data_IF_196603134342
#
_entry.id   IF_196603134342
#
_cell.length_a   1.000
_cell.length_b   1.000
_cell.length_c   1.000
_cell.angle_alpha   90.00
_cell.angle_beta   90.00
_cell.angle_gamma   90.00
#
_symmetry.space_group_name_H-M   'P 1'
#
loop_
_entity.id
_entity.type
_entity.pdbx_description
1 polymer ?
#
# COMPACT_ATOMS: atom_id res chain seq x y z
N UNK A 1 38.37 16.18 -5.53
CA UNK A 1 37.85 16.93 -4.99
C UNK A 1 36.92 17.45 -6.37
N UNK A 2 36.08 16.73 -6.71
CA UNK A 2 34.93 16.87 -7.71
C UNK A 2 34.71 16.11 -8.23
N UNK A 3 33.42 15.57 -6.96
CA UNK A 3 32.17 14.60 -7.58
C UNK A 3 31.36 14.81 -5.69
N UNK A 4 29.90 14.49 -6.14
CA UNK A 4 29.01 14.57 -5.18
C UNK A 4 28.03 15.86 -5.53
N UNK A 5 28.32 16.85 -6.38
CA UNK A 5 26.43 17.50 -6.15
C UNK A 5 25.74 16.60 -7.27
N UNK A 6 24.90 15.41 -6.83
CA UNK A 6 23.92 15.29 -7.74
C UNK A 6 23.17 16.12 -7.41
N UNK A 7 22.64 17.28 -7.83
CA UNK A 7 21.31 18.24 -8.22
C UNK A 7 20.76 17.11 -8.41
N UNK A 8 19.73 17.04 -7.26
CA UNK A 8 18.48 16.36 -7.74
C UNK A 8 17.24 17.23 -8.62
N UNK A 9 17.15 17.19 -10.16
CA UNK A 9 16.97 18.23 -10.78
C UNK A 9 15.50 17.74 -10.52
N UNK A 10 14.90 18.65 -10.56
CA UNK A 10 13.40 18.57 -9.81
C UNK A 10 12.75 17.74 -10.77
N UNK A 11 11.37 16.99 -10.63
CA UNK A 11 10.84 15.70 -11.22
C UNK A 11 10.12 16.54 -12.82
N UNK A 12 10.89 16.51 -13.63
CA UNK A 12 10.48 16.61 -14.85
C UNK A 12 9.23 16.14 -14.96
N UNK A 13 8.32 16.71 -15.78
CA UNK A 13 6.74 16.30 -15.99
C UNK A 13 6.20 16.66 -15.21
N UNK A 14 4.73 15.66 -14.92
CA UNK A 14 3.71 16.29 -14.61
C UNK A 14 3.43 16.51 -12.98
N UNK A 15 3.95 14.84 -12.19
CA UNK A 15 3.93 15.51 -11.13
C UNK A 15 4.95 15.88 -10.04
N UNK A 16 4.44 17.33 -10.13
CA UNK A 16 5.45 18.49 -8.77
C UNK A 16 4.59 18.96 -7.94
N UNK A 17 5.20 20.11 -6.99
CA UNK A 17 4.60 20.36 -6.05
C UNK A 17 2.64 20.95 -6.34
N UNK A 18 2.80 21.56 -7.31
CA UNK A 18 1.70 22.08 -8.09
C UNK A 18 0.87 21.47 -9.16
N UNK A 19 1.54 20.18 -9.22
CA UNK A 19 0.35 19.35 -10.03
C UNK A 19 -1.05 19.39 -10.10
N UNK A 20 -1.75 18.87 -10.69
CA UNK A 20 -3.32 18.69 -10.91
C UNK A 20 -3.82 17.94 -9.85
N UNK A 21 -3.44 17.01 -9.46
CA UNK A 21 -3.72 15.89 -8.20
C UNK A 21 -2.35 15.66 -7.16
N UNK A 22 -2.27 15.55 -5.64
CA UNK A 22 -1.75 14.99 -5.12
C UNK A 22 -2.19 13.71 -4.32
N UNK A 23 -0.97 12.78 -4.59
CA UNK A 23 -1.27 11.45 -3.64
C UNK A 23 -0.83 11.20 -2.26
N UNK A 24 -1.18 10.38 -1.53
CA UNK A 24 -0.84 10.94 -0.14
C UNK A 24 -0.41 9.02 0.00
N UNK A 25 0.49 8.63 0.57
CA UNK A 25 0.45 7.36 1.20
C UNK A 25 0.35 7.36 2.72
N UNK A 26 -1.15 6.47 3.28
CA UNK A 26 -1.84 6.41 3.99
C UNK A 26 -2.13 5.11 4.67
N UNK A 27 -1.83 4.49 5.77
CA UNK A 27 -2.01 2.73 6.03
C UNK A 27 -2.07 2.21 5.18
N UNK A 28 -0.56 2.23 4.52
CA UNK A 28 0.52 2.02 3.58
C UNK A 28 -0.60 1.46 2.13
N UNK A 29 -1.45 2.41 1.84
CA UNK A 29 -1.93 2.82 0.55
C UNK A 29 -1.95 3.72 -0.04
N UNK A 30 -1.79 4.08 -1.64
CA UNK A 30 -1.90 5.50 -2.10
C UNK A 30 -2.45 5.75 -2.68
N UNK A 31 -3.65 7.06 -2.14
CA UNK A 31 -4.69 7.33 -2.07
C UNK A 31 -4.30 9.10 -2.97
N UNK A 32 -5.71 8.91 -3.67
CA UNK A 32 -5.51 10.92 -4.54
C UNK A 32 -6.31 11.33 -3.35
N UNK A 33 -5.30 12.90 -3.01
CA UNK A 33 -5.91 13.69 -1.73
C UNK A 33 -7.14 14.29 -2.30
N UNK A 34 -8.51 13.96 -1.35
CA UNK A 34 -9.56 14.59 -1.96
C UNK A 34 -9.26 16.19 -1.52
N UNK A 35 -8.97 16.88 -0.84
CA UNK A 35 -8.50 18.24 -0.29
C UNK A 35 -7.40 19.14 -1.79
N UNK A 36 -6.78 18.55 -2.00
CA UNK A 36 -5.60 18.95 -2.93
C UNK A 36 -5.66 18.48 -4.10
N UNK A 37 -6.50 18.84 -5.38
CA UNK A 37 -6.97 18.66 -6.92
C UNK A 37 -7.46 20.00 -7.26
N UNK A 38 -7.16 19.99 -8.46
CA UNK A 38 -7.47 20.97 -9.81
C UNK A 38 -7.91 19.99 -10.88
N UNK A 39 -9.34 20.12 -10.84
CA UNK A 39 -10.11 19.54 -12.44
C UNK A 39 -9.19 20.22 -13.49
N UNK A 40 -9.27 19.90 -14.54
CA UNK A 40 -8.15 20.33 -15.63
C UNK A 40 -7.50 19.11 -16.70
N UNK A 41 -6.79 19.30 -17.70
CA UNK A 41 -6.02 18.59 -18.49
C UNK A 41 -4.69 18.97 -17.73
N UNK A 42 -3.19 18.37 -18.14
CA UNK A 42 -1.83 18.83 -18.60
C UNK A 42 -1.44 17.74 -19.09
N UNK A 43 -0.72 17.98 -20.10
CA UNK A 43 0.41 17.11 -20.90
C UNK A 43 1.79 18.19 -20.65
N UNK A 44 2.65 17.15 -20.91
CA UNK A 44 4.20 17.06 -21.18
C UNK A 44 4.49 16.11 -21.93
N UNK A 45 5.48 16.75 -23.21
CA UNK A 45 5.88 15.98 -24.05
C UNK A 45 7.12 16.33 -24.64
N UNK A 46 8.49 15.61 -24.73
CA UNK A 46 9.57 15.93 -25.07
C UNK A 46 10.13 14.73 -25.91
N UNK A 47 11.34 14.85 -26.47
CA UNK A 47 11.67 13.54 -27.53
C UNK A 47 12.03 12.32 -27.42
N UNK A 48 11.87 12.57 -25.52
CA UNK A 48 12.23 11.04 -24.40
C UNK A 48 10.94 10.13 -24.31
N UNK A 49 9.66 11.14 -23.91
CA UNK A 49 8.26 10.68 -23.21
C UNK A 49 7.59 11.87 -23.47
N UNK A 50 6.03 10.96 -23.61
CA UNK A 50 4.95 11.86 -23.26
C UNK A 50 4.25 11.34 -22.22
N UNK A 51 3.73 12.60 -21.69
CA UNK A 51 2.75 12.63 -20.20
C UNK A 51 1.55 13.31 -20.20
N UNK A 52 0.38 12.53 -19.93
CA UNK A 52 -0.73 12.96 -19.74
C UNK A 52 -1.37 13.02 -18.66
N UNK A 53 -2.08 13.85 -17.80
CA UNK A 53 -2.40 13.82 -16.51
C UNK A 53 -3.62 15.06 -16.79
N UNK A 54 -5.34 13.75 -16.40
CA UNK A 54 -6.31 14.19 -16.71
C UNK A 54 -6.95 14.35 -15.14
N UNK A 55 -7.62 15.35 -14.64
CA UNK A 55 -8.62 15.47 -13.25
C UNK A 55 -9.77 15.93 -13.63
N UNK A 56 -10.56 15.25 -13.02
CA UNK A 56 -11.97 15.43 -13.31
C UNK A 56 -12.90 14.96 -11.27
N UNK A 57 -13.63 15.64 -11.41
CA UNK A 57 -14.48 15.48 -9.94
C UNK A 57 -15.75 15.45 -9.95
N UNK A 58 -16.36 14.68 -9.22
CA UNK A 58 -18.11 14.14 -9.62
C UNK A 58 -18.42 14.09 -8.04
N UNK A 59 -19.65 14.92 -7.45
CA UNK A 59 -20.23 15.48 -6.35
C UNK A 59 -18.88 15.28 -5.12
N UNK A 60 -17.92 16.42 -5.87
CA UNK A 60 -16.34 16.46 -4.94
C UNK A 60 -15.47 15.69 -4.70
N UNK A 61 -15.85 14.48 -5.64
CA UNK A 61 -14.72 13.24 -5.17
C UNK A 61 -13.78 13.11 -7.07
N UNK A 62 -12.33 13.18 -6.62
CA UNK A 62 -11.79 13.43 -7.50
C UNK A 62 -11.56 11.85 -8.65
N UNK A 63 -11.29 12.27 -9.67
CA UNK A 63 -10.79 10.83 -10.45
C UNK A 63 -9.40 11.44 -11.44
N UNK A 64 -8.59 10.24 -11.25
CA UNK A 64 -7.13 10.86 -12.03
C UNK A 64 -7.45 10.02 -13.34
N UNK A 65 -7.06 10.44 -13.89
CA UNK A 65 -6.29 9.63 -15.25
C UNK A 65 -4.82 10.19 -15.17
N UNK A 66 -3.90 9.41 -15.38
CA UNK A 66 -2.16 9.71 -15.68
C UNK A 66 -2.33 8.44 -16.73
N UNK A 67 -1.49 9.20 -18.19
CA UNK A 67 -0.94 8.23 -18.77
C UNK A 67 0.71 8.62 -19.33
N UNK A 68 1.68 7.81 -19.54
CA UNK A 68 3.53 7.84 -19.83
C UNK A 68 3.31 7.03 -20.77
N UNK A 69 4.39 7.44 -21.68
CA UNK A 69 4.72 6.89 -23.33
C UNK A 69 5.99 7.26 -23.49
N UNK A 70 7.03 6.35 -23.70
CA UNK A 70 8.20 6.42 -23.82
C UNK A 70 8.40 5.26 -25.07
N UNK A 71 9.44 5.31 -25.79
CA UNK A 71 9.98 4.22 -26.70
C UNK A 71 10.11 2.35 -26.19
N UNK A 72 10.60 2.85 -24.80
CA UNK A 72 10.78 1.68 -23.83
C UNK A 72 9.47 1.19 -23.04
N UNK A 73 8.65 2.05 -22.50
CA UNK A 73 7.72 1.94 -21.59
C UNK A 73 6.43 2.31 -21.80
N UNK A 74 5.20 1.51 -21.81
CA UNK A 74 4.12 2.39 -21.33
C UNK A 74 3.23 2.24 -20.15
N UNK A 75 2.87 3.49 -19.34
CA UNK A 75 2.51 3.21 -17.71
C UNK A 75 0.82 3.91 -17.69
N UNK A 76 -0.18 3.62 -17.09
CA UNK A 76 -1.44 4.49 -16.79
C UNK A 76 -1.43 3.86 -15.40
N UNK A 77 -1.92 5.15 -14.65
CA UNK A 77 -2.46 5.31 -13.59
C UNK A 77 -3.32 5.98 -13.37
N UNK A 78 -4.73 5.44 -12.74
CA UNK A 78 -6.20 5.91 -12.81
C UNK A 78 -6.73 5.22 -11.42
N UNK A 79 -7.33 6.50 -11.44
CA UNK A 79 -8.24 6.87 -9.77
C UNK A 79 -9.76 7.09 -10.77
N UNK A 80 -11.07 6.25 -10.28
CA UNK A 80 -11.94 6.66 -10.36
C UNK A 80 -12.52 6.98 -9.33
N UNK A 81 -13.73 8.04 -8.98
CA UNK A 81 -14.38 8.66 -8.17
C UNK A 81 -15.16 7.63 -7.42
N UNK A 82 -14.65 8.04 -5.97
CA UNK A 82 -14.44 7.19 -4.84
C UNK A 82 -13.90 5.36 -5.00
N UNK A 83 -13.37 5.16 -5.96
CA UNK A 83 -13.39 3.80 -6.53
C UNK A 83 -11.41 3.59 -5.96
N UNK A 84 -11.43 2.39 -6.27
CA UNK A 84 -9.55 1.90 -5.90
C UNK A 84 -8.75 2.58 -6.73
N UNK A 85 -7.33 2.32 -6.87
CA UNK A 85 -6.60 2.76 -7.47
C UNK A 85 -6.30 1.82 -8.39
N UNK A 86 -6.24 1.93 -9.74
CA UNK A 86 -5.28 0.97 -10.79
C UNK A 86 -4.42 1.29 -11.66
N UNK A 87 -3.38 0.58 -11.99
CA UNK A 87 -1.92 1.00 -12.28
C UNK A 87 -1.46 -0.25 -13.97
N UNK A 88 -1.44 0.29 -14.49
CA UNK A 88 -0.84 -0.94 -15.49
C UNK A 88 0.50 -0.25 -16.09
N UNK A 89 1.34 -1.39 -16.74
CA UNK A 89 2.69 -0.94 -17.28
C UNK A 89 3.31 -2.10 -18.03
N UNK A 90 4.14 -2.00 -19.63
CA UNK A 90 3.90 -2.39 -20.30
C UNK A 90 5.41 -1.82 -20.44
N UNK A 91 6.21 -3.13 -20.40
CA UNK A 91 7.45 -2.86 -21.09
C UNK A 91 7.79 -3.23 -22.53
N UNK A 92 8.31 -2.29 -23.72
CA UNK A 92 8.24 -2.67 -25.12
C UNK A 92 8.71 -4.04 -25.59
N UNK A 93 9.96 -3.36 -25.06
CA UNK A 93 10.98 -4.58 -25.40
C UNK A 93 10.96 -5.79 -25.05
N UNK A 94 10.57 -6.58 -23.53
CA UNK A 94 10.19 -7.46 -23.21
C UNK A 94 9.10 -7.90 -23.31
N UNK A 95 7.91 -7.33 -23.58
CA UNK A 95 6.49 -7.48 -23.56
C UNK A 95 5.61 -7.75 -22.33
N UNK A 96 6.63 -7.34 -21.39
CA UNK A 96 5.86 -7.75 -19.64
C UNK A 96 4.82 -6.54 -19.68
N UNK A 97 4.43 -7.81 -18.72
CA UNK A 97 2.92 -6.33 -18.06
C UNK A 97 2.76 -6.44 -16.81
N UNK A 98 2.71 -5.55 -16.38
CA UNK A 98 2.07 -5.31 -14.40
C UNK A 98 0.91 -4.83 -14.76
N UNK A 99 -0.16 -5.08 -13.96
CA UNK A 99 -1.86 -4.52 -13.32
C UNK A 99 -1.36 -5.16 -11.99
N UNK A 100 -1.60 -3.65 -11.31
CA UNK A 100 -1.94 -3.55 -10.11
C UNK A 100 -3.00 -2.73 -9.64
N UNK A 101 -4.34 -3.50 -8.55
CA UNK A 101 -5.25 -2.76 -8.61
C UNK A 101 -5.21 -2.69 -7.16
N UNK A 102 -5.22 -1.44 -6.31
CA UNK A 102 -5.86 -1.49 -5.06
C UNK A 102 -7.28 -0.80 -5.01
N UNK A 103 -7.85 -1.62 -4.11
CA UNK A 103 -9.29 -1.74 -3.38
C UNK A 103 -9.16 -0.67 -2.29
N UNK A 104 -10.46 -0.10 -2.42
CA UNK A 104 -10.42 0.53 -1.11
C UNK A 104 -10.64 0.14 -0.11
N UNK A 105 -11.46 -0.70 0.64
CA UNK A 105 -11.41 -1.53 1.86
C UNK A 105 -10.30 -2.80 1.92
N UNK A 106 -10.02 -3.66 0.74
CA UNK A 106 -9.47 -4.68 0.70
C UNK A 106 -7.93 -4.55 0.67
N UNK A 107 -7.21 -6.07 -0.52
CA UNK A 107 -6.05 -6.33 -0.77
C UNK A 107 -5.49 -5.13 -1.85
N UNK A 108 -4.30 -4.97 -1.87
CA UNK A 108 -3.89 -4.72 -3.20
C UNK A 108 -3.37 -6.17 -3.84
N UNK A 109 -3.65 -6.02 -4.82
CA UNK A 109 -3.62 -6.84 -5.87
C UNK A 109 -2.11 -6.46 -7.31
N UNK A 110 -1.04 -7.34 -7.07
CA UNK A 110 -0.14 -7.51 -8.03
C UNK A 110 -0.30 -8.28 -9.22
N UNK A 111 -0.01 -8.58 -10.67
CA UNK A 111 0.04 -9.21 -11.34
C UNK A 111 1.15 -9.06 -12.27
N UNK A 112 1.69 -9.87 -12.47
CA UNK A 112 3.25 -9.43 -13.25
C UNK A 112 3.08 -10.97 -14.47
N UNK A 113 3.04 -10.90 -15.74
CA UNK A 113 2.76 -11.44 -16.83
C UNK A 113 4.59 -11.50 -17.85
N UNK A 114 5.11 -12.36 -17.81
CA UNK A 114 6.25 -11.86 -18.35
C UNK A 114 6.23 -12.80 -19.57
N UNK A 115 6.68 -12.68 -20.84
CA UNK A 115 6.68 -13.56 -22.20
C UNK A 115 8.16 -13.45 -22.65
N UNK A 116 8.92 -14.58 -21.73
CA UNK A 116 10.26 -14.40 -22.89
C UNK A 116 10.62 -15.36 -24.21
N UNK A 117 10.99 -14.96 -24.75
CA UNK A 117 10.93 -15.42 -26.56
C UNK A 117 10.90 -16.42 -26.52
N UNK A 118 10.01 -17.19 -27.19
CA UNK A 118 10.16 -18.81 -27.71
C UNK A 118 9.47 -19.59 -25.75
N UNK A 119 9.03 -19.10 -24.97
CA UNK A 119 9.01 -19.98 -23.48
C UNK A 119 7.48 -19.94 -23.24
N UNK A 120 7.04 -20.43 -22.40
CA UNK A 120 5.87 -20.57 -21.54
C UNK A 120 5.30 -18.77 -21.23
N UNK A 121 5.03 -18.35 -20.40
CA UNK A 121 3.63 -17.33 -20.02
C UNK A 121 3.98 -17.69 -18.17
N UNK A 122 5.09 -16.63 -17.98
CA UNK A 122 5.58 -16.62 -16.46
C UNK A 122 4.58 -15.64 -15.92
N UNK A 123 3.46 -15.92 -15.03
CA UNK A 123 2.92 -15.19 -14.15
C UNK A 123 3.84 -15.38 -12.82
N UNK A 124 3.91 -14.44 -11.95
CA UNK A 124 4.13 -13.56 -10.69
C UNK A 124 2.56 -12.53 -9.97
N UNK A 125 1.50 -13.50 -9.53
CA UNK A 125 0.38 -13.20 -8.60
C UNK A 125 1.15 -12.76 -7.04
N UNK A 126 0.96 -11.82 -6.86
CA UNK A 126 1.32 -11.34 -5.38
C UNK A 126 -0.02 -10.74 -4.61
N UNK A 127 -0.25 -10.09 -3.75
CA UNK A 127 -1.00 -9.38 -2.71
C UNK A 127 -0.73 -8.96 -1.29
N UNK A 128 -1.16 -8.28 -0.84
CA UNK A 128 -1.58 -7.37 1.11
C UNK A 128 -1.79 -6.42 0.93
N UNK A 129 -2.03 -6.15 2.31
CA UNK A 129 -2.71 -4.67 2.76
C UNK A 129 -2.06 -3.59 2.61
N UNK A 130 -1.26 -3.40 2.35
CA UNK A 130 -0.14 -2.02 2.25
C UNK A 130 0.43 -2.10 0.65
N UNK A 131 1.08 -1.21 0.51
CA UNK A 131 2.09 -1.88 -0.77
C UNK A 131 3.36 -1.68 -0.67
N UNK A 132 3.91 -1.97 0.63
CA UNK A 132 5.29 -2.85 1.33
C UNK A 132 4.92 -3.96 0.97
N UNK A 133 3.86 -4.67 1.01
CA UNK A 133 4.15 -6.11 0.73
C UNK A 133 4.25 -6.67 -0.77
N UNK A 134 3.66 -5.39 -1.44
CA UNK A 134 3.74 -5.43 -2.98
C UNK A 134 5.25 -5.52 -3.07
N UNK A 135 6.35 -4.65 -3.14
CA UNK A 135 7.80 -3.92 -2.97
C UNK A 135 8.30 -5.44 -2.60
N UNK A 136 7.97 -6.09 -0.70
CA UNK A 136 8.72 -7.07 -0.60
C UNK A 136 8.30 -8.25 -1.36
N UNK A 137 7.32 -8.77 -2.16
CA UNK A 137 7.28 -9.63 -2.75
C UNK A 137 7.65 -9.73 -3.86
N UNK A 138 7.97 -8.69 -4.55
CA UNK A 138 8.39 -8.93 -6.14
C UNK A 138 8.61 -7.79 -6.63
N UNK A 139 10.27 -7.30 -5.18
CA UNK A 139 11.06 -6.05 -5.53
C UNK A 139 11.81 -5.66 -7.02
N UNK A 140 11.89 -6.79 -7.43
CA UNK A 140 12.65 -6.23 -9.23
C UNK A 140 11.41 -5.85 -9.85
N UNK A 141 9.89 -6.52 -10.68
CA UNK A 141 9.00 -6.16 -10.77
C UNK A 141 8.74 -4.93 -10.87
N UNK A 142 8.56 -4.75 -9.14
CA UNK A 142 8.17 -3.22 -8.88
C UNK A 142 8.91 -2.28 -9.05
N UNK A 143 10.66 -2.55 -9.36
CA UNK A 143 11.74 -1.43 -9.14
C UNK A 143 11.75 -1.13 -11.26
N UNK A 144 11.07 -1.81 -11.68
CA UNK A 144 11.01 -2.02 -13.31
C UNK A 144 9.99 -1.17 -13.74
N UNK A 145 8.49 -1.26 -13.14
CA UNK A 145 7.31 -0.92 -13.71
C UNK A 145 7.32 0.62 -13.08
N UNK A 146 6.94 0.38 -11.86
CA UNK A 146 6.48 1.14 -10.42
C UNK A 146 7.52 2.38 -10.20
N UNK A 147 8.62 1.85 -9.79
CA UNK A 147 9.25 2.55 -8.41
C UNK A 147 9.69 4.03 -9.15
N UNK A 148 10.00 4.86 -10.21
CA UNK A 148 9.92 5.78 -11.28
C UNK A 148 9.23 6.62 -10.82
N UNK A 149 7.56 6.36 -11.08
CA UNK A 149 6.46 7.02 -11.17
C UNK A 149 5.87 6.99 -10.07
N UNK A 150 6.31 5.81 -9.10
CA UNK A 150 5.28 6.21 -7.57
C UNK A 150 6.63 7.11 -6.86
N UNK A 151 7.60 6.74 -7.16
CA UNK A 151 9.00 8.15 -6.65
C UNK A 151 8.25 9.52 -6.58
N UNK A 152 7.60 10.06 -7.89
CA UNK A 152 7.25 11.06 -8.38
C UNK A 152 5.50 11.71 -7.32
N UNK A 153 4.74 10.08 -7.42
CA UNK A 153 3.06 10.67 -7.40
C UNK A 153 3.57 10.95 -5.89
N UNK A 154 4.50 10.16 -5.16
CA UNK A 154 4.72 10.58 -3.87
C UNK A 154 6.05 11.41 -3.00
N UNK A 155 6.04 12.64 -4.62
CA UNK A 155 7.02 13.44 -3.37
C UNK A 155 8.69 12.95 -3.80
N UNK A 156 8.75 12.49 -4.57
CA UNK A 156 9.92 12.37 -4.28
C UNK A 156 10.11 11.09 -3.14
N UNK A 157 9.31 10.48 -2.59
CA UNK A 157 9.61 9.39 -1.59
C UNK A 157 9.68 8.42 -2.16
N UNK A 158 11.46 7.17 -2.44
CA UNK A 158 11.61 5.95 -2.79
C UNK A 158 10.37 4.99 -1.82
N UNK A 159 9.36 4.53 -2.44
CA UNK A 159 8.65 3.02 -1.75
C UNK A 159 9.99 1.69 -1.39
N UNK A 160 10.81 1.59 -2.19
CA UNK A 160 11.74 0.57 -1.92
C UNK A 160 12.73 0.99 -0.38
N UNK A 161 12.74 2.25 -0.31
CA UNK A 161 13.95 2.73 1.00
C UNK A 161 12.76 2.52 1.95
N UNK A 162 11.78 2.71 1.64
CA UNK A 162 10.75 3.11 2.69
C UNK A 162 10.38 1.75 3.33
N UNK A 163 10.17 0.53 2.43
CA UNK A 163 10.16 -0.39 3.21
C UNK A 163 11.19 -1.18 3.63
N UNK A 164 12.32 -1.19 2.73
CA UNK A 164 13.83 -1.40 3.90
C UNK A 164 14.10 -0.42 5.37
N UNK A 165 13.90 0.90 5.29
CA UNK A 165 13.75 1.24 6.76
C UNK A 165 12.33 0.40 7.45
N UNK A 166 11.46 0.83 7.16
CA UNK A 166 10.36 -0.46 7.43
C UNK A 166 10.81 -1.49 8.06
N UNK A 167 11.40 -2.02 7.50
CA UNK A 167 11.80 -3.91 7.80
C UNK A 167 12.65 -3.59 9.18
N UNK A 168 13.99 -2.53 8.87
CA UNK A 168 15.04 -1.88 10.27
C UNK A 168 14.35 -1.96 11.39
N UNK A 169 13.20 -0.79 10.96
CA UNK A 169 12.53 -0.70 12.69
C UNK A 169 11.68 -1.54 13.24
N UNK A 170 11.31 -2.74 12.62
CA UNK A 170 10.46 -3.57 13.21
C UNK A 170 11.75 -4.83 14.02
N UNK A 171 12.74 -4.86 12.82
CA UNK A 171 13.82 -5.68 13.97
C UNK A 171 14.15 -4.97 15.03
N UNK A 172 14.60 -3.84 15.13
CA UNK A 172 15.60 -3.34 15.89
C UNK A 172 14.39 -3.11 17.18
N UNK A 173 13.30 -3.21 16.70
CA UNK A 173 12.17 -2.83 18.03
C UNK A 173 10.98 -3.53 18.50
N UNK A 174 11.56 -4.61 18.32
CA UNK A 174 10.73 -5.95 18.05
C UNK A 174 10.06 -6.10 19.80
N UNK A 175 10.59 -5.32 21.01
CA UNK A 175 10.31 -5.64 22.27
C UNK A 175 9.60 -4.71 22.23
N UNK A 176 8.91 -3.67 21.78
CA UNK A 176 8.60 -2.07 22.11
C UNK A 176 6.87 -2.50 21.22
N UNK A 177 7.35 -3.82 20.20
CA UNK A 177 5.85 -3.64 18.92
C UNK A 177 5.01 -3.94 19.99
N UNK A 178 3.26 -3.93 19.64
CA UNK A 178 2.10 -3.96 20.23
C UNK A 178 1.60 -5.47 20.25
N UNK A 179 1.45 -5.96 20.94
CA UNK A 179 0.58 -7.61 21.40
C UNK A 179 -0.55 -7.75 21.05
N UNK A 180 -1.23 -6.76 20.35
CA UNK A 180 -2.79 -7.34 20.14
C UNK A 180 -2.74 -8.29 19.47
N UNK A 181 -3.83 -9.21 19.84
CA UNK A 181 -3.79 -10.85 19.63
C UNK A 181 -4.85 -10.50 18.18
N UNK A 182 -4.82 -11.51 17.29
CA UNK A 182 -5.90 -12.06 16.41
C UNK A 182 -7.44 -12.47 17.16
N UNK A 183 -7.00 -13.09 18.28
CA UNK A 183 -8.11 -13.70 19.15
C UNK A 183 -8.85 -12.39 19.78
N UNK A 184 -8.67 -11.44 20.04
CA UNK A 184 -8.72 -9.98 20.74
C UNK A 184 -9.69 -9.58 20.24
N UNK A 185 -9.10 -9.40 18.20
CA UNK A 185 -9.53 -8.48 17.10
C UNK A 185 -11.13 -9.15 16.75
N UNK A 186 -11.09 -10.88 16.77
CA UNK A 186 -11.80 -11.55 16.53
C UNK A 186 -13.41 -10.92 17.44
N UNK A 187 -12.42 -11.89 18.47
CA UNK A 187 -14.23 -11.44 19.91
C UNK A 187 -15.14 -9.90 19.66
N UNK A 188 -13.75 -8.88 19.35
CA UNK A 188 -14.33 -7.45 19.17
C UNK A 188 -15.63 -7.32 17.79
N UNK A 189 -14.87 -8.13 17.07
CA UNK A 189 -15.66 -8.36 15.87
C UNK A 189 -17.17 -8.87 15.54
N UNK A 190 -16.88 -10.21 16.67
CA UNK A 190 -18.54 -11.04 16.77
C UNK A 190 -19.06 -9.84 17.65
N UNK A 191 -18.74 -8.92 18.94
CA UNK A 191 -19.55 -8.30 19.54
C UNK A 191 -20.04 -7.39 18.72
N UNK A 192 -19.40 -6.37 17.60
CA UNK A 192 -20.12 -5.71 16.32
C UNK A 192 -21.51 -6.58 16.28
N UNK A 193 -21.88 -7.97 16.03
CA UNK A 193 -22.59 -8.37 15.34
C UNK A 193 -23.65 -8.70 16.56
N UNK A 194 -24.08 -8.17 18.15
CA UNK A 194 -24.45 -8.19 18.75
C UNK A 194 -25.68 -7.79 18.67
N UNK A 195 -27.25 -8.10 19.53
CA UNK A 195 -27.91 -7.34 19.35
C UNK A 195 -28.30 -6.64 20.18
N UNK A 196 -27.55 -6.02 21.41
CA UNK A 196 -27.35 -4.83 22.31
C UNK A 196 -26.60 -3.54 22.05
N UNK A 197 -27.25 -2.80 21.67
CA UNK A 197 -26.57 -1.45 20.98
C UNK A 197 -25.41 -1.50 22.29
N UNK A 198 -25.78 -1.67 23.31
CA UNK A 198 -24.02 -0.93 24.44
C UNK A 198 -23.04 -2.05 23.81
N UNK A 199 -23.21 -2.95 23.67
CA UNK A 199 -21.84 -4.12 23.50
C UNK A 199 -21.61 -3.79 21.98
N UNK A 200 -22.20 -3.13 20.81
CA UNK A 200 -21.67 -3.38 19.74
C UNK A 200 -21.18 -1.75 19.65
N UNK A 201 -21.81 -0.78 20.68
CA UNK A 201 -20.71 1.01 21.03
C UNK A 201 -19.38 0.02 21.69
N UNK A 202 -19.77 -0.45 22.28
CA UNK A 202 -18.39 -0.72 23.19
C UNK A 202 -17.41 -1.69 22.68
N UNK A 203 -17.85 -2.27 21.54
CA UNK A 203 -16.64 -3.02 20.73
C UNK A 203 -16.16 -1.69 20.13
N UNK A 204 -17.24 -1.22 18.87
CA UNK A 204 -16.49 -0.32 18.00
C UNK A 204 -15.25 0.49 18.96
N UNK A 205 -15.50 0.84 19.88
CA UNK A 205 -14.53 1.86 20.64
C UNK A 205 -13.55 1.48 21.24
N UNK A 206 -13.89 0.28 21.37
CA UNK A 206 -12.44 -0.81 22.07
C UNK A 206 -10.98 -0.67 20.70
N UNK A 207 -11.97 -0.98 19.65
CA UNK A 207 -11.96 -1.22 18.20
C UNK A 207 -10.99 0.13 17.66
N UNK A 208 -11.58 1.09 18.22
CA UNK A 208 -10.93 2.69 17.74
C UNK A 208 -9.95 2.92 18.39
N UNK A 209 -10.12 2.16 20.17
CA UNK A 209 -9.06 2.57 21.07
C UNK A 209 -7.48 2.34 20.68
N UNK A 210 -7.70 1.05 19.66
CA UNK A 210 -6.10 0.25 19.69
C UNK A 210 -5.97 0.98 18.11
N UNK A 211 -6.11 1.89 17.49
CA UNK A 211 -5.70 2.44 16.22
C UNK A 211 -4.96 1.93 15.66
N UNK A 212 -3.73 2.25 14.81
CA UNK A 212 -3.60 1.82 13.54
C UNK A 212 -3.08 0.58 13.55
N UNK A 213 -2.57 0.12 14.55
CA UNK A 213 -2.22 -1.81 14.25
C UNK A 213 -2.75 -2.43 14.14
N UNK A 214 -4.32 -2.49 14.08
CA UNK A 214 -5.71 -2.98 13.94
C UNK A 214 -5.37 -3.00 12.58
N UNK A 215 -5.31 -2.38 11.76
CA UNK A 215 -5.94 -1.90 10.40
C UNK A 215 -5.77 -3.10 9.22
N UNK A 216 -4.48 -3.61 9.42
CA UNK A 216 -3.95 -4.89 8.53
C UNK A 216 -5.38 -6.26 8.81
N UNK A 217 -5.28 -6.30 10.15
CA UNK A 217 -6.35 -7.61 10.83
C UNK A 217 -7.74 -7.06 10.29
N UNK A 218 -8.42 -5.94 10.43
CA UNK A 218 -9.71 -5.27 10.28
C UNK A 218 -9.82 -5.67 8.46
N UNK A 219 -8.91 -5.30 7.76
CA UNK A 219 -8.47 -5.64 6.23
C UNK A 219 -8.96 -6.66 5.92
N UNK A 220 -8.36 -7.75 6.35
CA UNK A 220 -7.96 -9.19 5.89
C UNK A 220 -10.10 -9.42 6.72
N UNK A 221 -9.95 -9.49 7.52
CA UNK A 221 -11.04 -9.73 8.29
C UNK A 221 -12.49 -9.44 7.52
N UNK A 222 -12.59 -7.79 7.18
CA UNK A 222 -13.55 -7.58 5.77
C UNK A 222 -14.02 -8.15 4.85
N UNK A 223 -12.83 -8.94 4.29
CA UNK A 223 -12.77 -10.10 2.88
C UNK A 223 -13.38 -11.07 3.47
N UNK A 224 -13.59 -11.88 4.29
CA UNK A 224 -14.20 -13.25 4.72
C UNK A 224 -15.68 -12.53 4.64
N UNK A 225 -16.46 -14.39 3.86
CA UNK A 225 -17.46 -13.98 3.41
C UNK A 225 -18.69 -14.16 4.70
N UNK A 226 -18.25 -14.04 6.18
CA UNK A 226 -19.26 -14.41 6.98
C UNK A 226 -19.29 -13.61 7.80
N UNK A 227 -19.09 -12.51 7.60
CA UNK A 227 -19.48 -11.06 8.38
C UNK A 227 -21.02 -10.66 7.68
N UNK A 228 -22.19 -10.06 9.16
CA UNK A 228 -23.11 -9.30 8.37
C UNK A 228 -22.78 -8.09 7.65
N UNK A 229 -23.68 -7.43 7.04
CA UNK A 229 -23.84 -6.49 6.89
C UNK A 229 -23.66 -4.90 7.76
N UNK A 230 -23.64 -4.93 9.01
CA UNK A 230 -23.61 -4.30 9.88
C UNK A 230 -21.90 -3.70 10.43
N UNK A 231 -21.60 -5.36 10.63
CA UNK A 231 -20.07 -5.98 10.99
C UNK A 231 -19.51 -5.46 9.92
N UNK A 232 -19.69 -5.53 8.63
CA UNK A 232 -18.80 -5.05 7.39
C UNK A 232 -18.94 -3.51 7.77
N UNK A 233 -19.19 -3.05 7.86
CA UNK A 233 -20.09 -1.55 7.67
C UNK A 233 -19.16 -1.18 8.80
N UNK A 234 -19.06 -1.54 9.83
CA UNK A 234 -18.71 -0.66 10.80
C UNK A 234 -17.11 -1.10 11.12
N UNK A 235 -16.76 -1.87 10.61
CA UNK A 235 -15.45 -2.46 10.04
C UNK A 235 -14.78 -1.47 9.35
N UNK A 236 -15.87 -1.24 7.99
CA UNK A 236 -15.08 -0.45 6.81
C UNK A 236 -14.97 0.95 7.48
N UNK A 237 -15.74 1.05 8.66
CA UNK A 237 -16.14 2.96 8.84
C UNK A 237 -14.86 2.77 9.87
N UNK A 238 -14.19 2.18 10.51
CA UNK A 238 -13.32 2.12 11.67
C UNK A 238 -12.01 2.18 10.49
N UNK A 239 -11.71 1.18 9.76
CA UNK A 239 -10.80 1.65 8.88
C UNK A 239 -10.70 2.88 8.08
N UNK A 240 -12.01 3.23 7.68
CA UNK A 240 -11.87 4.66 6.54
C UNK A 240 -11.61 6.03 7.90
N UNK A 241 -12.74 5.59 8.83
CA UNK A 241 -11.94 6.52 10.00
C UNK A 241 -11.02 6.64 11.02
N UNK A 242 -10.07 5.71 10.88
CA UNK A 242 -8.76 6.30 11.07
C UNK A 242 -7.50 7.10 10.25
N UNK A 243 -8.09 7.92 10.36
CA UNK A 243 -7.33 8.70 9.71
C UNK A 243 -5.85 9.23 10.80
N UNK A 244 -4.63 8.87 10.16
CA UNK A 244 -3.49 10.06 10.13
C UNK A 244 -3.95 10.68 8.90
N UNK A 245 -4.01 12.15 9.47
CA UNK A 245 -3.79 13.12 9.16
C UNK A 245 -2.28 13.38 8.21
N UNK A 246 -1.86 12.86 8.72
CA UNK A 246 0.01 12.84 7.65
C UNK A 246 0.19 11.85 6.86
N UNK A 247 1.25 11.53 6.60
CA UNK A 247 1.55 10.57 5.21
C UNK A 247 2.02 9.69 6.40
N UNK A 248 2.29 8.26 5.98
CA UNK A 248 2.78 7.50 6.57
C UNK A 248 4.58 7.63 6.75
N UNK A 249 4.87 7.24 7.83
CA UNK A 249 6.50 7.59 8.21
C UNK A 249 6.70 6.25 8.54
N UNK A 250 8.09 6.09 8.85
CA UNK A 250 8.93 4.88 8.72
C UNK A 250 8.29 4.06 10.04
N UNK A 251 7.94 4.65 11.31
CA UNK A 251 7.50 4.08 12.74
C UNK A 251 5.59 4.42 12.61
N UNK A 252 5.17 5.05 11.82
CA UNK A 252 3.98 4.50 11.18
C UNK A 252 3.78 3.17 10.63
N UNK A 253 4.81 3.54 9.84
CA UNK A 253 4.14 2.03 9.15
C UNK A 253 4.36 1.05 9.97
N UNK A 254 5.42 0.58 10.77
CA UNK A 254 6.12 -0.46 11.17
C UNK A 254 5.18 -0.84 12.58
N UNK A 255 4.29 0.12 12.83
CA UNK A 255 3.46 0.00 13.96
C UNK A 255 2.22 -0.31 12.88
N UNK A 256 1.74 0.04 12.07
CA UNK A 256 1.15 -0.48 11.07
C UNK A 256 1.07 -2.11 10.88
N UNK A 257 2.44 -2.77 10.38
CA UNK A 257 2.63 -4.52 10.55
C UNK A 257 3.10 -4.47 11.30
N UNK A 258 3.31 -4.43 12.78
CA UNK A 258 3.87 -5.22 13.77
C UNK A 258 2.64 -6.21 13.96
N UNK A 259 1.91 -6.66 13.70
CA UNK A 259 0.84 -7.70 14.32
C UNK A 259 0.52 -8.09 12.30
N UNK A 260 1.77 -8.24 11.36
CA UNK A 260 0.70 -8.00 10.25
C UNK A 260 1.83 -9.22 9.78
N UNK A 261 1.45 -11.25 9.97
CA UNK A 261 2.26 -12.24 9.47
C UNK A 261 2.98 -11.89 8.26
N UNK A 262 1.95 -11.72 7.60
CA UNK A 262 2.14 -11.66 5.87
C UNK A 262 3.70 -11.25 5.47
N UNK A 263 3.72 -9.74 6.42
CA UNK A 263 5.19 -8.74 6.10
C UNK A 263 6.01 -9.63 6.86
N UNK A 264 6.14 -9.94 7.79
CA UNK A 264 6.83 -10.69 8.47
C UNK A 264 7.72 -11.75 8.16
N UNK A 265 6.46 -12.75 7.22
CA UNK A 265 7.04 -13.97 6.83
C UNK A 265 7.65 -13.26 5.35
N UNK A 266 7.64 -12.37 4.49
CA UNK A 266 8.07 -11.97 3.76
C UNK A 266 9.57 -11.32 4.34
N UNK A 267 10.51 -10.56 5.37
CA UNK A 267 11.19 -10.45 5.38
C UNK A 267 12.08 -11.77 6.40
N UNK A 268 11.25 -12.65 6.48
CA UNK A 268 11.93 -13.86 7.40
C UNK A 268 13.15 -14.03 6.74
N UNK A 269 13.49 -14.54 5.53
CA UNK A 269 14.69 -14.65 5.16
C UNK A 269 15.72 -13.80 5.03
N UNK A 270 15.39 -12.78 5.47
CA UNK A 270 16.47 -11.96 5.44
C UNK A 270 17.26 -11.73 7.10
N UNK A 271 16.17 -11.85 7.68
CA UNK A 271 16.62 -12.10 9.35
C UNK A 271 17.51 -12.92 9.40
N UNK A 272 18.33 -12.55 10.52
CA UNK A 272 19.53 -13.34 11.26
C UNK A 272 18.95 -14.22 12.45
N UNK A 273 19.62 -15.49 12.46
CA UNK A 273 18.54 -15.93 13.45
C UNK A 273 18.30 -15.52 14.97
N UNK A 274 19.05 -14.99 15.62
CA UNK A 274 18.55 -14.08 16.46
C UNK A 274 17.32 -13.23 16.17
N UNK A 275 16.82 -12.53 15.39
CA UNK A 275 16.39 -11.98 15.08
C UNK A 275 14.88 -12.51 14.51
N UNK A 276 15.32 -14.02 13.94
CA UNK A 276 14.18 -14.90 13.16
C UNK A 276 13.20 -15.42 14.43
N UNK A 277 14.59 -15.76 15.67
CA UNK A 277 13.72 -15.99 17.26
C UNK A 277 13.16 -14.97 17.95
N UNK A 278 13.32 -13.64 18.08
CA UNK A 278 12.65 -12.64 18.45
C UNK A 278 11.46 -12.10 17.72
N UNK A 279 11.26 -12.15 16.47
CA UNK A 279 10.43 -11.85 15.18
C UNK A 279 8.96 -12.75 15.55
N UNK A 280 9.49 -14.30 16.22
CA UNK A 280 8.48 -16.00 16.10
C UNK A 280 8.16 -15.62 17.53
N UNK A 281 8.53 -15.24 18.36
CA UNK A 281 8.45 -14.98 19.90
C UNK A 281 7.12 -13.34 20.07
N UNK A 282 7.22 -12.73 18.99
CA UNK A 282 6.72 -11.59 19.27
C UNK A 282 5.37 -11.95 18.47
N UNK A 283 5.59 -13.04 17.19
CA UNK A 283 4.19 -13.29 16.46
C UNK A 283 3.31 -14.45 17.46
N UNK A 284 3.88 -15.61 18.38
CA UNK A 284 3.13 -16.08 19.38
C UNK A 284 2.61 -14.94 20.36
N UNK A 285 3.28 -14.02 21.22
CA UNK A 285 2.67 -13.18 21.31
C UNK A 285 1.31 -12.19 20.87
N UNK A 286 1.32 -12.31 19.57
CA UNK A 286 0.46 -11.77 19.04
C UNK A 286 -0.79 -12.54 18.33
N UNK A 287 -0.77 -14.05 19.16
CA UNK A 287 -1.29 -15.18 18.92
C UNK A 287 -1.73 -15.55 17.42
N UNK A 288 -0.23 -15.04 16.64
CA UNK A 288 0.24 -15.47 15.08
C UNK A 288 0.89 -16.79 14.92
N UNK A 289 0.39 -17.52 13.91
CA UNK A 289 1.38 -18.77 13.70
C UNK A 289 2.82 -18.11 13.36
N UNK A 290 4.05 -18.99 13.66
CA UNK A 290 5.75 -18.75 13.28
C UNK A 290 5.43 -18.39 12.05
N UNK A 291 6.31 -18.05 12.00
CA UNK A 291 7.14 -18.04 10.12
C UNK A 291 8.09 -18.99 10.17
N UNK A 292 8.01 -19.08 8.62
CA UNK A 292 8.93 -20.15 7.95
C UNK A 292 10.39 -19.79 7.39
N UNK A 293 11.35 -20.31 7.34
CA UNK A 293 12.31 -20.25 6.79
C UNK A 293 12.53 -21.17 5.47
#
# INVERSE_FOLDING_TARGET
MADDLIERLPPTGLFHDAALARFRLLGGKVLLDPVRYRKGSEEFSNEAFTEVLHVSAADGIPAVLYRYESPQQTMQLMVQHGGGLQFESLLKESGEVVRMQQSVGGQIQWHRQMQPAGREVQTVYVQGTTILHIVGQDPVGWQQHADWLYGRVLAGRSLLDLAEQTKAYLRNHVGHLSGVTSEHIDALTDQLGSTRLSERRAARKKLADLGTVVIPMLRRIVERSDLDAEQARSLQTLIDRSPRHDDDTVASLAFLLSADRMHWQIMAAELSTHEWFAANDHMQRCGLESLHR
#
